data_IF_505724099396
#
_entry.id   IF_505724099396
#
_cell.length_a   1.000
_cell.length_b   1.000
_cell.length_c   1.000
_cell.angle_alpha   90.00
_cell.angle_beta   90.00
_cell.angle_gamma   90.00
#
_symmetry.space_group_name_H-M   'P 1'
#
loop_
_entity.id
_entity.type
_entity.pdbx_description
1 polymer ?
#
# COMPACT_ATOMS: atom_id res chain seq x y z
N UNK A 1 -5.68 9.73 11.83
CA UNK A 1 -4.71 9.60 13.20
C UNK A 1 -3.18 9.13 12.77
N UNK A 2 -2.34 8.78 13.48
CA UNK A 2 -0.80 8.51 13.65
C UNK A 2 -0.89 7.26 12.74
N UNK A 3 -1.98 6.09 13.58
CA UNK A 3 -1.71 4.90 13.07
C UNK A 3 -2.48 4.83 11.20
N UNK A 4 -3.26 5.53 10.84
CA UNK A 4 -3.92 5.39 9.42
C UNK A 4 -2.76 5.85 8.82
N UNK A 5 -1.76 6.62 8.50
CA UNK A 5 -0.65 7.36 8.35
C UNK A 5 0.34 6.36 8.15
N UNK A 6 0.88 5.39 9.00
CA UNK A 6 2.07 4.47 9.17
C UNK A 6 1.66 3.30 7.84
N UNK A 7 0.09 2.73 8.17
CA UNK A 7 -0.59 1.82 7.37
C UNK A 7 -0.36 2.30 6.12
N UNK A 8 -0.88 3.64 5.46
CA UNK A 8 -0.76 4.20 3.95
C UNK A 8 0.72 4.09 3.66
N UNK A 9 1.65 4.65 4.80
CA UNK A 9 3.24 3.83 4.08
C UNK A 9 3.17 2.91 3.84
N UNK A 10 2.79 1.98 4.79
CA UNK A 10 3.12 0.48 4.33
C UNK A 10 2.63 -0.05 3.62
N UNK A 11 1.09 0.26 3.00
CA UNK A 11 0.82 -0.37 2.38
C UNK A 11 0.94 -0.13 0.74
N UNK A 12 1.48 1.50 0.45
CA UNK A 12 2.55 1.91 -1.02
C UNK A 12 3.62 0.99 -1.06
N UNK A 13 4.24 0.69 0.12
CA UNK A 13 5.54 -0.32 0.21
C UNK A 13 5.21 -1.59 -0.43
N UNK A 14 4.08 -2.02 0.09
CA UNK A 14 3.62 -3.52 -0.19
C UNK A 14 3.39 -3.49 -1.68
N UNK A 15 2.27 -2.78 -2.14
CA UNK A 15 2.03 -2.31 -3.26
C UNK A 15 3.25 -2.25 -4.36
N UNK A 16 4.38 -1.71 -3.94
CA UNK A 16 5.56 -1.28 -4.75
C UNK A 16 6.53 -2.73 -4.72
N UNK A 17 6.59 -3.11 -4.14
CA UNK A 17 7.26 -4.74 -3.65
C UNK A 17 6.80 -5.53 -4.17
N UNK A 18 5.09 -5.68 -4.77
CA UNK A 18 4.84 -7.01 -5.16
C UNK A 18 4.60 -6.62 -6.33
N UNK A 19 4.29 -5.14 -6.87
CA UNK A 19 4.21 -5.02 -8.28
C UNK A 19 5.64 -4.78 -8.90
N UNK A 20 6.20 -4.25 -8.64
CA UNK A 20 7.40 -3.50 -9.29
C UNK A 20 8.65 -4.30 -8.88
N UNK A 21 9.08 -4.89 -7.53
CA UNK A 21 9.80 -6.22 -7.27
C UNK A 21 9.71 -7.78 -7.22
N UNK A 22 8.47 -7.64 -7.26
CA UNK A 22 8.14 -9.31 -7.35
C UNK A 22 8.28 -10.21 -6.00
N UNK A 23 8.25 -9.04 -5.04
CA UNK A 23 8.28 -9.48 -3.58
C UNK A 23 7.44 -10.55 -3.12
N UNK A 24 7.68 -11.38 -2.32
CA UNK A 24 7.18 -11.89 -1.76
C UNK A 24 6.61 -11.63 -0.46
N UNK A 25 5.58 -12.11 0.36
CA UNK A 25 4.76 -11.73 1.94
C UNK A 25 6.10 -11.93 2.65
N UNK A 26 6.07 -10.63 3.55
CA UNK A 26 7.14 -11.13 4.91
C UNK A 26 8.50 -10.22 3.90
N UNK A 27 8.62 -9.94 3.09
CA UNK A 27 9.35 -9.07 2.62
C UNK A 27 10.03 -7.92 3.33
N UNK A 28 9.00 -7.20 3.63
CA UNK A 28 9.31 -5.88 4.05
C UNK A 28 9.58 -6.27 6.14
N UNK A 29 9.19 -7.21 6.69
CA UNK A 29 8.97 -7.70 7.94
C UNK A 29 10.47 -8.42 8.03
N UNK A 30 11.09 -8.79 6.58
CA UNK A 30 12.19 -9.51 6.42
C UNK A 30 13.69 -8.33 6.51
N UNK A 31 13.53 -7.12 6.55
CA UNK A 31 14.20 -5.95 6.10
C UNK A 31 14.04 -4.94 7.33
N UNK A 32 13.58 -5.24 8.69
CA UNK A 32 13.44 -4.78 10.00
C UNK A 32 14.68 -4.95 10.62
N UNK A 33 15.28 -5.97 10.29
CA UNK A 33 16.74 -5.93 11.21
C UNK A 33 18.00 -5.17 10.85
N UNK A 34 17.50 -5.27 9.28
CA UNK A 34 18.88 -4.31 8.52
C UNK A 34 18.59 -2.85 8.94
N UNK A 35 17.47 -2.50 8.79
CA UNK A 35 16.98 -1.10 9.23
C UNK A 35 17.68 -0.53 10.57
N UNK A 36 17.20 -1.30 11.79
CA UNK A 36 17.60 -1.62 12.71
C UNK A 36 19.12 -1.27 13.09
N UNK A 37 19.94 -2.19 12.61
CA UNK A 37 21.20 -2.17 12.55
C UNK A 37 21.66 -1.18 11.97
N UNK A 38 21.19 0.05 10.82
CA UNK A 38 21.63 0.58 10.45
C UNK A 38 21.54 2.09 10.98
N UNK A 39 20.74 2.34 11.88
CA UNK A 39 20.23 3.18 12.98
C UNK A 39 20.26 2.78 13.92
N UNK A 40 21.29 2.14 14.51
CA UNK A 40 20.69 1.60 16.23
C UNK A 40 22.03 2.27 17.09
N UNK A 41 23.00 2.97 16.33
CA UNK A 41 24.16 3.76 16.91
C UNK A 41 23.44 5.56 17.14
N UNK A 42 22.27 6.10 16.63
CA UNK A 42 21.77 7.32 16.82
C UNK A 42 21.08 6.92 17.84
N UNK A 43 19.94 5.65 17.23
CA UNK A 43 18.92 5.35 18.23
C UNK A 43 18.87 4.49 18.45
N UNK A 44 19.49 3.89 20.17
CA UNK A 44 19.86 2.91 20.62
C UNK A 44 18.98 2.27 21.29
N UNK A 45 17.56 2.72 21.46
CA UNK A 45 16.22 2.55 21.77
C UNK A 45 15.39 0.87 20.58
N UNK A 46 16.08 1.09 19.79
CA UNK A 46 15.36 0.54 18.20
C UNK A 46 15.57 -1.04 18.63
N UNK A 47 16.64 -1.84 19.23
CA UNK A 47 16.85 -2.94 18.93
C UNK A 47 15.89 -3.54 20.05
N UNK A 48 15.50 -2.88 21.26
CA UNK A 48 14.58 -3.22 21.97
C UNK A 48 13.19 -3.26 21.20
N UNK A 49 13.21 -2.92 20.38
CA UNK A 49 11.52 -2.85 20.16
C UNK A 49 11.32 -3.76 18.71
N UNK A 50 12.57 -4.45 18.35
CA UNK A 50 12.84 -4.87 16.71
C UNK A 50 11.37 -5.87 16.72
N UNK A 51 11.19 -6.67 17.78
CA UNK A 51 10.74 -7.90 17.39
C UNK A 51 8.34 -7.46 17.04
N UNK A 52 8.42 -6.23 17.98
CA UNK A 52 7.25 -6.07 18.14
C UNK A 52 7.09 -4.85 16.49
N UNK A 53 7.92 -4.14 16.14
CA UNK A 53 8.15 -3.31 15.03
C UNK A 53 7.60 -4.68 14.15
N UNK A 54 8.37 -5.66 14.18
CA UNK A 54 8.14 -6.84 12.82
C UNK A 54 7.51 -7.66 12.90
N UNK A 55 6.93 -7.91 13.78
CA UNK A 55 5.71 -8.63 13.84
C UNK A 55 4.69 -7.56 13.17
N UNK A 56 4.70 -6.51 13.69
CA UNK A 56 3.98 -5.68 13.33
C UNK A 56 3.42 -4.93 12.11
N UNK A 57 4.60 -5.08 11.30
CA UNK A 57 4.93 -4.87 10.00
C UNK A 57 4.57 -6.71 9.08
N UNK A 58 4.35 -7.35 10.06
CA UNK A 58 4.17 -9.03 9.23
C UNK A 58 2.88 -9.02 8.87
N UNK A 59 2.40 -8.92 10.44
CA UNK A 59 0.35 -8.64 10.55
C UNK A 59 -0.04 -7.77 9.57
N UNK A 60 0.13 -6.47 8.72
CA UNK A 60 -0.32 -5.92 8.40
C UNK A 60 -0.21 -5.86 6.57
N UNK A 61 0.79 -6.70 6.79
CA UNK A 61 1.84 -6.94 5.34
C UNK A 61 0.55 -8.17 4.79
N UNK A 62 0.79 -9.27 5.62
CA UNK A 62 -0.67 -9.95 5.70
C UNK A 62 -1.64 -10.08 5.78
N UNK A 63 -2.29 -8.99 6.17
CA UNK A 63 -3.30 -8.35 6.46
C UNK A 63 -3.56 -7.87 5.09
N UNK A 64 -2.77 -6.92 4.47
CA UNK A 64 -2.97 -6.06 3.00
C UNK A 64 -2.69 -7.07 2.35
N UNK A 65 -2.14 -8.24 1.54
CA UNK A 65 -1.62 -9.13 0.83
C UNK A 65 -2.89 -9.70 0.22
N UNK A 66 -3.60 -10.13 0.88
CA UNK A 66 -4.86 -10.90 0.91
C UNK A 66 -5.96 -9.93 -0.29
N UNK A 67 -5.78 -9.07 0.35
CA UNK A 67 -6.80 -7.71 -0.16
C UNK A 67 -6.27 -7.19 -1.49
N UNK A 68 -4.67 -6.60 -1.52
CA UNK A 68 -4.57 -6.09 -2.65
C UNK A 68 -4.12 -6.97 -3.82
N UNK A 69 -4.47 -8.04 -4.51
CA UNK A 69 -4.81 -8.94 -5.35
C UNK A 69 -5.69 -8.80 -5.72
N UNK A 70 -6.91 -8.72 -4.89
CA UNK A 70 -8.18 -8.26 -5.28
C UNK A 70 -8.53 -6.89 -5.69
N UNK A 71 -7.97 -5.84 -5.22
CA UNK A 71 -8.13 -4.56 -5.48
C UNK A 71 -7.38 -4.08 -6.45
N UNK A 72 -5.83 -4.81 -6.72
CA UNK A 72 -5.29 -4.56 -8.31
C UNK A 72 -6.23 -4.66 -9.36
N UNK A 73 -6.63 -6.13 -9.27
CA UNK A 73 -7.54 -6.71 -10.29
C UNK A 73 -9.13 -5.57 -10.44
N UNK A 74 -9.71 -4.80 -9.35
CA UNK A 74 -10.81 -4.49 -9.39
C UNK A 74 -10.49 -2.62 -10.08
N UNK A 75 -9.26 -1.90 -9.62
CA UNK A 75 -9.02 -1.05 -10.43
C UNK A 75 -8.18 -1.13 -11.48
N UNK A 76 -7.78 -1.94 -11.70
CA UNK A 76 -7.71 -2.22 -13.41
C UNK A 76 -8.85 -2.44 -14.48
N UNK A 77 -9.94 -3.31 -13.63
CA UNK A 77 -11.22 -3.29 -14.42
C UNK A 77 -11.90 -2.02 -14.71
N UNK A 78 -11.69 -1.11 -13.51
CA UNK A 78 -12.57 0.32 -13.59
C UNK A 78 -11.48 1.02 -14.60
N UNK A 79 -10.24 1.34 -14.55
CA UNK A 79 -9.44 2.04 -15.37
C UNK A 79 -9.74 1.45 -16.69
N UNK A 80 -9.69 0.40 -17.09
CA UNK A 80 -9.92 0.29 -18.35
C UNK A 80 -11.44 0.23 -19.05
N UNK A 81 -12.40 0.47 -17.79
CA UNK A 81 -13.92 0.93 -18.36
C UNK A 81 -13.60 2.28 -18.42
N UNK A 82 -13.45 3.11 -17.55
CA UNK A 82 -12.74 4.68 -18.08
C UNK A 82 -12.53 4.65 -18.77
N UNK A 83 -11.04 4.29 -19.01
CA UNK A 83 -10.60 4.48 -20.78
C UNK A 83 -11.65 4.10 -21.67
N UNK A 84 -11.96 2.95 -22.18
CA UNK A 84 -13.09 3.03 -23.05
C UNK A 84 -14.69 3.66 -23.21
N UNK A 85 -14.54 4.37 -21.84
CA UNK A 85 -15.88 5.36 -21.85
C UNK A 85 -15.47 7.09 -22.07
N UNK A 86 -14.22 7.12 -22.38
CA UNK A 86 -13.71 8.62 -22.80
C UNK A 86 -13.86 9.32 -21.22
N UNK A 87 -13.69 8.98 -20.34
CA UNK A 87 -13.71 9.62 -19.02
C UNK A 87 -12.65 9.64 -18.61
N UNK A 88 -12.26 11.05 -17.70
CA UNK A 88 -11.15 11.83 -17.66
C UNK A 88 -10.77 10.73 -15.94
N UNK A 89 -11.23 10.36 -15.16
CA UNK A 89 -10.69 9.70 -14.02
C UNK A 89 -11.88 8.51 -13.04
N UNK A 90 -11.78 8.16 -12.00
CA UNK A 90 -12.23 7.86 -11.23
C UNK A 90 -12.94 8.80 -10.47
N UNK A 91 -14.81 8.56 -10.41
CA UNK A 91 -15.25 9.38 -9.56
C UNK A 91 -15.17 8.97 -8.04
N UNK A 92 -15.92 10.02 -7.27
CA UNK A 92 -15.87 9.61 -5.97
C UNK A 92 -16.18 8.44 -5.27
N UNK A 93 -17.16 7.95 -5.71
CA UNK A 93 -17.81 6.50 -5.60
C UNK A 93 -17.19 5.47 -6.00
N UNK A 94 -16.23 5.56 -7.02
CA UNK A 94 -15.24 4.31 -7.36
C UNK A 94 -13.86 4.61 -6.35
N UNK A 95 -13.69 5.64 -6.18
CA UNK A 95 -12.64 5.88 -5.03
C UNK A 95 -13.02 5.73 -4.12
N UNK A 96 -14.23 5.70 -3.34
CA UNK A 96 -14.77 5.37 -2.10
C UNK A 96 -14.79 3.76 -2.00
N UNK A 97 -15.33 2.77 -2.98
CA UNK A 97 -15.16 1.94 -3.00
C UNK A 97 -13.74 0.49 -2.87
N UNK A 98 -13.21 1.47 -3.42
CA UNK A 98 -11.76 1.21 -3.31
C UNK A 98 -11.07 1.23 -1.77
N UNK A 99 -11.37 2.47 -1.28
CA UNK A 99 -10.66 2.17 0.00
C UNK A 99 -11.98 1.51 1.30
N UNK A 100 -13.50 1.46 0.75
CA UNK A 100 -13.77 0.77 1.99
C UNK A 100 -13.96 -0.29 2.12
N UNK A 101 -14.26 -0.97 0.26
CA UNK A 101 -14.24 -2.37 -0.11
C UNK A 101 -12.94 -3.20 0.18
N UNK A 102 -11.95 -2.41 -0.53
CA UNK A 102 -10.58 -3.02 -1.09
C UNK A 102 -9.54 -2.51 -0.13
N UNK A 103 -9.87 -1.91 0.66
CA UNK A 103 -9.01 -1.37 1.98
C UNK A 103 -7.41 -0.62 1.22
N UNK A 104 -8.06 0.53 -0.43
CA UNK A 104 -6.93 0.86 -0.61
C UNK A 104 -6.95 2.47 -0.44
N UNK A 105 -6.39 2.90 0.61
CA UNK A 105 -6.03 4.27 0.93
C UNK A 105 -6.24 4.57 -0.69
N UNK A 106 -6.37 6.53 -0.52
CA UNK A 106 -7.30 7.38 -1.44
C UNK A 106 -6.29 7.47 -2.07
N UNK A 107 -5.03 7.94 -1.32
CA UNK A 107 -3.44 7.88 -1.92
C UNK A 107 -2.88 7.38 -2.99
N UNK A 108 -3.30 5.54 -2.40
CA UNK A 108 -2.85 4.85 -3.18
C UNK A 108 -3.53 4.87 -4.88
N UNK A 109 -5.21 5.03 -4.54
CA UNK A 109 -6.20 4.99 -5.65
C UNK A 109 -5.01 5.89 -6.60
N UNK A 110 -5.40 7.40 -6.21
CA UNK A 110 -4.86 8.47 -6.86
C UNK A 110 -3.48 8.02 -7.41
N UNK A 111 -2.36 7.69 -6.70
CA UNK A 111 -0.72 7.21 -7.38
C UNK A 111 -1.32 6.06 -8.36
N UNK A 112 -2.00 5.08 -8.44
CA UNK A 112 -2.39 4.39 -9.44
C UNK A 112 -3.09 4.74 -10.52
N UNK A 113 -3.85 5.76 -10.31
CA UNK A 113 -5.00 6.04 -11.69
C UNK A 113 -3.82 7.41 -12.47
N UNK A 114 -2.44 7.93 -11.28
CA UNK A 114 -1.76 8.71 -12.13
C UNK A 114 -1.01 7.61 -13.37
N UNK A 115 -0.44 6.85 -13.09
CA UNK A 115 0.70 5.68 -13.61
C UNK A 115 -0.08 5.41 -14.73
N UNK A 116 -1.50 5.26 -14.61
CA UNK A 116 -2.45 4.66 -15.91
C UNK A 116 -3.30 6.22 -16.96
N UNK A 117 -2.85 7.26 -16.31
CA UNK A 117 -2.99 8.62 -16.91
C UNK A 117 -4.67 9.21 -16.97
N UNK A 118 -4.68 8.38 -15.72
CA UNK A 118 -6.49 9.30 -14.76
C UNK A 118 -6.27 9.12 -13.95
N UNK A 119 -7.31 10.22 -13.46
CA UNK A 119 -7.66 11.66 -12.17
C UNK A 119 -8.21 10.51 -11.46
N UNK A 120 -8.35 11.30 -10.27
CA UNK A 120 -9.69 10.61 -9.24
C UNK A 120 -10.05 11.97 -8.54
N UNK A 121 -11.26 12.14 -8.79
CA UNK A 121 -12.46 13.21 -8.24
C UNK A 121 -12.65 13.19 -6.71
N UNK A 122 -11.73 14.12 -5.85
CA UNK A 122 -11.57 14.30 -4.74
C UNK A 122 -12.54 15.01 -3.80
#
# INVERSE_FOLDING_TARGET
GRGYVLRRILRRAVRYGRQMLGADEGFFAALVPGAIASLSEAFPELPAQQQLVQDVIAEEEAAFSSMLSRGIKEFNQRADAIKAGGEAGFDGQAAFFLYDSMGFPLDLTELMAREVGLEVDT
#
